data_IF_923125345904
#
_entry.id   IF_923125345904
#
_cell.length_a   1.000
_cell.length_b   1.000
_cell.length_c   1.000
_cell.angle_alpha   90.00
_cell.angle_beta   90.00
_cell.angle_gamma   90.00
#
_symmetry.space_group_name_H-M   'P 1'
#
loop_
_entity.id
_entity.type
_entity.pdbx_description
1 polymer ?
#
# COMPACT_ATOMS: atom_id res chain seq x y z
N UNK A 1 -6.14 11.02 7.45
CA UNK A 1 -5.03 9.70 7.84
C UNK A 1 -3.93 9.94 8.55
N UNK A 2 -3.80 10.81 9.64
CA UNK A 2 -3.00 11.21 10.46
C UNK A 2 -4.14 10.47 11.99
N UNK A 3 -5.31 10.40 11.82
CA UNK A 3 -6.45 9.26 13.16
C UNK A 3 -5.74 8.18 12.80
N UNK A 4 -5.98 7.59 11.56
CA UNK A 4 -5.83 6.34 11.30
C UNK A 4 -4.45 5.64 11.96
N UNK A 5 -3.62 6.65 11.68
CA UNK A 5 -2.04 6.37 12.10
C UNK A 5 -1.76 6.21 13.44
N UNK A 6 -1.91 7.11 14.18
CA UNK A 6 -2.34 7.13 15.32
C UNK A 6 -3.12 5.47 15.96
N UNK A 7 -4.30 5.26 15.68
CA UNK A 7 -4.62 4.40 15.89
C UNK A 7 -3.91 2.47 16.05
N UNK A 8 -3.50 3.05 14.50
CA UNK A 8 -2.46 1.67 14.48
C UNK A 8 -1.49 1.98 15.17
N UNK A 9 -1.02 2.57 15.42
CA UNK A 9 0.36 2.84 16.69
C UNK A 9 0.07 3.13 18.21
N UNK A 10 -1.47 3.00 18.45
CA UNK A 10 -1.91 2.50 19.48
C UNK A 10 -2.09 0.82 19.68
N UNK A 11 -2.77 0.34 18.78
CA UNK A 11 -3.27 -0.80 18.41
C UNK A 11 -2.06 -1.85 18.89
N UNK A 12 -0.73 -1.65 18.21
CA UNK A 12 0.64 -2.51 17.98
C UNK A 12 0.97 -2.21 19.69
N UNK A 13 1.30 -0.71 20.47
CA UNK A 13 1.61 -0.61 21.52
C UNK A 13 0.96 -1.32 22.26
N UNK A 14 -0.16 -1.62 22.69
CA UNK A 14 -1.52 -2.31 23.92
C UNK A 14 -1.03 -3.44 23.54
N UNK A 15 -0.41 -4.16 22.60
CA UNK A 15 0.09 -5.50 22.07
C UNK A 15 1.63 -5.85 22.61
N UNK A 16 2.10 -4.89 22.69
CA UNK A 16 3.44 -4.93 22.69
C UNK A 16 3.99 -5.76 21.04
N UNK A 17 3.47 -5.00 20.35
CA UNK A 17 3.71 -6.19 18.88
C UNK A 17 4.72 -4.69 18.18
N UNK A 18 5.29 -3.68 18.17
CA UNK A 18 6.42 -2.61 17.38
C UNK A 18 7.29 -3.47 17.80
N UNK A 19 7.88 -3.74 18.79
CA UNK A 19 9.57 -4.82 18.29
C UNK A 19 9.48 -5.28 17.69
N UNK A 20 8.86 -5.66 17.02
CA UNK A 20 8.40 -6.68 15.54
C UNK A 20 8.75 -6.38 14.23
N UNK A 21 8.31 -4.99 14.41
CA UNK A 21 7.67 -4.32 13.35
C UNK A 21 9.08 -3.11 12.90
N UNK A 22 10.22 -3.87 12.20
CA UNK A 22 11.25 -3.21 11.98
C UNK A 22 10.83 -2.87 10.58
N UNK A 23 11.51 -2.15 9.55
CA UNK A 23 11.09 -1.54 8.32
C UNK A 23 11.43 -2.62 6.82
N UNK A 24 12.56 -3.46 7.93
CA UNK A 24 12.51 -4.87 6.64
C UNK A 24 11.60 -5.93 7.16
N UNK A 25 10.79 -6.32 8.26
CA UNK A 25 9.90 -7.02 8.77
C UNK A 25 8.39 -6.21 8.16
N UNK A 26 8.23 -5.46 8.49
CA UNK A 26 7.08 -4.71 7.71
C UNK A 26 6.90 -4.57 6.19
N UNK A 27 7.96 -4.67 5.28
CA UNK A 27 7.95 -4.83 3.84
C UNK A 27 7.72 -6.52 3.34
N UNK A 28 8.22 -7.57 4.69
CA UNK A 28 7.73 -8.46 4.36
C UNK A 28 6.61 -9.07 4.07
N UNK A 29 5.96 -8.44 5.50
CA UNK A 29 4.17 -8.62 5.39
C UNK A 29 3.55 -7.99 4.93
N UNK A 30 4.03 -6.56 4.05
CA UNK A 30 2.97 -5.88 2.83
C UNK A 30 3.30 -7.08 1.66
N UNK A 31 4.08 -7.89 1.56
CA UNK A 31 4.26 -8.90 0.19
C UNK A 31 3.74 -9.99 0.68
N UNK A 32 3.53 -10.24 1.60
CA UNK A 32 2.98 -11.85 2.21
C UNK A 32 1.08 -11.26 1.93
N UNK A 33 1.13 -10.18 1.98
CA UNK A 33 -0.29 -9.91 2.14
C UNK A 33 -1.04 -9.51 0.85
N UNK A 34 -0.11 -8.88 0.26
CA UNK A 34 -0.21 -8.44 -1.34
C UNK A 34 -0.55 -9.73 -2.08
N UNK A 35 0.08 -10.91 -1.62
CA UNK A 35 -0.33 -12.42 -2.05
C UNK A 35 -1.43 -12.87 -1.83
N UNK A 36 -1.66 -12.77 -0.55
CA UNK A 36 -3.36 -13.16 -0.29
C UNK A 36 -4.49 -12.43 -0.84
N UNK A 37 -3.85 -11.08 -0.94
CA UNK A 37 -4.93 -10.76 -1.57
C UNK A 37 -5.08 -11.14 -3.43
N UNK A 38 -3.86 -11.29 -3.57
CA UNK A 38 -4.03 -12.26 -5.09
C UNK A 38 -4.67 -13.46 -5.17
N UNK A 39 -4.58 -14.13 -3.82
CA UNK A 39 -5.15 -15.26 -3.79
C UNK A 39 -6.98 -15.31 -4.21
N UNK A 40 -7.76 -14.15 -3.52
CA UNK A 40 -8.83 -14.09 -3.74
C UNK A 40 -9.51 -14.03 -5.04
N UNK A 41 -8.40 -13.48 -6.10
CA UNK A 41 -8.47 -14.14 -7.90
C UNK A 41 -8.13 -14.96 -8.27
N UNK A 42 -7.52 -16.00 -7.50
CA UNK A 42 -6.78 -17.16 -7.92
C UNK A 42 -7.42 -17.93 -9.19
N UNK A 43 -8.20 -18.49 -9.02
CA UNK A 43 -9.11 -19.50 -9.72
C UNK A 43 -10.51 -18.68 -10.73
N UNK A 44 -10.75 -17.87 -10.64
CA UNK A 44 -11.52 -17.10 -11.42
C UNK A 44 -11.78 -15.39 -11.33
N UNK A 45 -12.70 -14.32 -12.22
CA UNK A 45 -12.62 -13.40 -11.94
C UNK A 45 -13.97 -13.07 -11.28
N UNK A 46 -14.44 -13.92 -10.86
CA UNK A 46 -15.67 -13.60 -9.68
C UNK A 46 -15.09 -13.49 -8.10
N UNK A 47 -14.42 -12.56 -7.76
CA UNK A 47 -14.42 -12.61 -6.38
C UNK A 47 -15.51 -12.00 -5.33
N UNK A 48 -15.07 -12.48 -4.08
CA UNK A 48 -16.39 -12.24 -2.81
C UNK A 48 -15.13 -10.62 -2.49
N UNK A 49 -16.22 -9.85 -2.54
CA UNK A 49 -16.05 -8.57 -2.37
C UNK A 49 -15.64 -8.37 -0.80
N UNK A 50 -16.36 -8.84 -0.06
CA UNK A 50 -15.77 -8.89 1.57
C UNK A 50 -14.19 -9.31 1.85
N UNK A 51 -14.43 -11.18 1.10
CA UNK A 51 -12.77 -11.20 1.72
C UNK A 51 -11.87 -10.37 0.55
N UNK A 52 -12.06 -9.77 -0.81
CA UNK A 52 -11.09 -8.52 -0.79
C UNK A 52 -10.74 -7.80 -0.24
N UNK A 53 -11.66 -6.56 0.35
CA UNK A 53 -11.67 -5.92 1.44
C UNK A 53 -10.80 -6.35 2.39
N UNK A 54 -11.27 -7.32 3.14
CA UNK A 54 -10.01 -7.92 4.33
C UNK A 54 -8.67 -7.99 3.89
N UNK A 55 -8.29 -8.38 2.85
CA UNK A 55 -6.86 -8.55 2.42
C UNK A 55 -6.66 -7.00 2.05
N UNK A 56 -7.29 -6.48 1.00
CA UNK A 56 -7.09 -5.05 0.80
C UNK A 56 -6.40 -4.11 2.31
N UNK A 57 -7.53 -4.26 3.60
CA UNK A 57 -7.18 -3.25 4.68
C UNK A 57 -6.07 -4.41 4.95
N UNK A 58 -5.69 -5.27 4.89
CA UNK A 58 -4.31 -5.82 6.19
C UNK A 58 -2.88 -5.05 4.72
N UNK A 59 -3.28 -5.11 3.58
CA UNK A 59 -2.36 -4.45 2.70
C UNK A 59 -1.75 -3.03 3.07
N UNK A 60 -2.81 -2.29 3.09
CA UNK A 60 -3.28 -0.70 3.53
C UNK A 60 -2.78 -0.66 4.95
N UNK A 61 -2.86 -1.56 5.91
CA UNK A 61 -2.77 -1.19 7.06
C UNK A 61 -1.05 -1.66 7.17
N UNK A 62 -0.71 -2.57 7.00
CA UNK A 62 1.08 -2.62 6.83
C UNK A 62 1.85 -1.24 6.25
N UNK A 63 1.66 -1.21 4.71
CA UNK A 63 1.98 0.07 4.10
C UNK A 63 2.10 1.45 5.20
N UNK A 64 0.71 1.35 5.81
CA UNK A 64 0.60 2.57 7.32
C UNK A 64 1.47 2.35 7.84
N UNK A 65 1.72 1.45 8.90
CA UNK A 65 2.83 0.96 9.81
C UNK A 65 4.14 1.36 8.85
N UNK A 66 4.80 0.87 8.00
CA UNK A 66 5.60 1.71 7.75
C UNK A 66 6.42 2.87 7.08
N UNK A 67 5.13 3.76 7.05
CA UNK A 67 5.27 5.06 6.85
C UNK A 67 5.51 5.46 8.62
N UNK A 68 4.66 5.34 9.55
CA UNK A 68 4.60 5.46 11.02
C UNK A 68 5.88 5.29 11.20
N UNK A 69 6.93 4.18 10.89
CA UNK A 69 8.31 3.53 11.32
C UNK A 69 9.21 4.67 10.58
N UNK A 70 8.97 4.83 9.18
CA UNK A 70 10.08 6.21 8.82
C UNK A 70 10.00 7.19 8.87
N UNK A 71 8.67 7.70 9.86
CA UNK A 71 8.47 8.94 10.05
C UNK A 71 7.79 9.44 9.09
N UNK A 72 7.56 8.98 7.71
CA UNK A 72 6.72 9.62 6.45
C UNK A 72 5.27 9.95 6.66
N UNK A 73 4.77 10.99 5.97
CA UNK A 73 3.19 10.96 5.80
C UNK A 73 2.71 10.24 4.89
N UNK A 74 2.26 8.93 4.93
CA UNK A 74 1.71 8.12 3.41
C UNK A 74 0.70 8.99 2.54
N UNK A 75 0.06 9.82 3.06
CA UNK A 75 -0.64 10.64 1.50
C UNK A 75 0.22 11.66 1.08
N UNK A 76 1.64 12.24 1.68
CA UNK A 76 2.23 13.41 1.58
C UNK A 76 3.10 12.29 0.33
N UNK A 77 3.52 11.60 0.71
CA UNK A 77 4.68 10.83 0.24
C UNK A 77 3.99 10.18 -1.50
N UNK A 78 2.72 9.39 -1.15
CA UNK A 78 1.74 9.22 -2.54
C UNK A 78 1.66 10.35 -3.50
N UNK A 79 1.23 11.56 -3.07
CA UNK A 79 1.08 12.92 -3.78
C UNK A 79 2.44 13.00 -4.80
N UNK A 80 3.38 13.41 -3.78
CA UNK A 80 4.90 13.46 -4.28
C UNK A 80 5.14 12.38 -5.30
N UNK A 81 4.76 11.24 -5.11
CA UNK A 81 5.12 10.53 -6.57
C UNK A 81 3.67 10.37 -7.51
N UNK A 82 3.09 10.95 -7.21
CA UNK A 82 1.91 11.35 -8.00
C UNK A 82 2.49 12.42 -8.91
N UNK A 83 3.33 13.63 -8.92
CA UNK A 83 3.56 14.15 -9.52
C UNK A 83 5.15 14.14 -10.43
N UNK A 84 6.14 13.16 -10.08
CA UNK A 84 6.67 12.37 -10.46
C UNK A 84 6.29 11.78 -11.78
N UNK A 85 5.37 10.83 -11.21
CA UNK A 85 4.80 10.09 -12.37
C UNK A 85 3.84 10.88 -13.35
N UNK A 86 3.67 12.03 -12.96
CA UNK A 86 3.00 12.66 -13.95
C UNK A 86 4.04 13.17 -15.15
N UNK A 87 4.78 13.48 -14.95
CA UNK A 87 6.13 14.35 -15.51
C UNK A 87 6.31 13.25 -16.44
N UNK A 88 6.35 11.75 -16.05
CA UNK A 88 6.81 10.75 -17.07
C UNK A 88 5.91 10.30 -18.02
N UNK A 89 4.84 10.27 -17.72
CA UNK A 89 2.89 9.78 -17.93
C UNK A 89 2.40 11.57 -18.11
N UNK A 90 2.93 12.52 -19.25
CA UNK A 90 2.03 13.47 -19.71
C UNK A 90 0.62 12.92 -20.25
N UNK A 91 0.01 14.14 -19.81
CA UNK A 91 -1.87 13.35 -20.58
C UNK A 91 -1.65 13.64 -21.92
N UNK A 92 -1.29 13.71 -22.76
CA UNK A 92 -1.10 14.63 -24.01
C UNK A 92 -0.55 13.04 -24.96
N UNK A 93 0.32 12.37 -24.08
CA UNK A 93 1.31 11.10 -24.66
C UNK A 93 0.84 9.74 -23.78
N UNK A 94 0.32 9.52 -22.91
CA UNK A 94 -0.09 8.67 -21.94
C UNK A 94 -1.27 7.99 -22.11
N UNK A 95 -2.19 9.24 -22.42
CA UNK A 95 -4.04 8.81 -22.51
C UNK A 95 -4.01 7.94 -23.23
N UNK A 96 -4.79 6.93 -22.80
CA UNK A 96 -5.46 5.71 -23.47
C UNK A 96 -4.05 4.67 -23.53
N UNK A 97 -3.03 4.76 -22.63
CA UNK A 97 -2.22 4.12 -23.15
C UNK A 97 -1.34 3.06 -22.20
N UNK A 98 -0.96 2.07 -22.18
CA UNK A 98 -0.01 1.53 -20.92
C UNK A 98 0.90 1.57 -20.80
N UNK A 99 1.51 1.96 -22.25
CA UNK A 99 3.14 2.32 -22.88
C UNK A 99 3.86 2.28 -21.74
N UNK A 100 5.18 1.95 -21.38
CA UNK A 100 6.41 2.44 -20.60
C UNK A 100 6.74 3.66 -20.76
N UNK A 101 6.71 5.10 -20.00
CA UNK A 101 7.16 6.03 -20.17
C UNK A 101 8.58 6.13 -21.07
N UNK A 102 9.87 5.42 -21.37
CA UNK A 102 10.47 4.99 -22.22
C UNK A 102 10.52 4.73 -23.42
N UNK A 103 9.50 4.56 -23.62
CA UNK A 103 9.30 4.52 -25.31
C UNK A 103 7.76 5.08 -25.86
N UNK A 104 7.14 6.22 -24.75
CA UNK A 104 6.28 7.03 -25.29
C UNK A 104 6.68 7.84 -26.50
#
# INVERSE_FOLDING_TARGET
>A
MKELQEKIEKFNEERDWDQFHSPENLAKSICIEAGELLECFQWNNDYDLEEVKEELADVLNYCIQMANKLGVDPKQIVLDKMEKTAKKYPVDKAKGKSTKYTKL
#
